data_IF_698554103866
#
_entry.id   IF_698554103866
#
_cell.length_a   1.000
_cell.length_b   1.000
_cell.length_c   1.000
_cell.angle_alpha   90.00
_cell.angle_beta   90.00
_cell.angle_gamma   90.00
#
_symmetry.space_group_name_H-M   'P 1'
#
loop_
_entity.id
_entity.type
_entity.pdbx_description
1 polymer ?
#
# COMPACT_ATOMS: atom_id res chain seq x y z
N UNK A 1 6.53 -71.12 37.00
CA UNK A 1 5.31 -70.37 37.65
C UNK A 1 5.26 -69.04 38.21
N UNK A 2 4.32 -68.11 37.44
CA UNK A 2 3.79 -66.54 37.85
C UNK A 2 4.81 -65.65 37.82
N UNK A 3 4.20 -64.89 36.97
CA UNK A 3 3.26 -64.56 36.42
C UNK A 3 2.75 -63.55 35.09
N UNK A 4 1.76 -63.39 34.85
CA UNK A 4 1.08 -62.47 33.86
C UNK A 4 0.43 -61.32 34.97
N UNK A 5 0.85 -59.79 34.68
CA UNK A 5 0.07 -58.75 34.75
C UNK A 5 0.29 -57.64 33.78
N UNK A 6 -0.76 -57.78 32.75
CA UNK A 6 -0.82 -56.91 32.08
C UNK A 6 -1.44 -55.45 32.64
N UNK A 7 -1.16 -54.53 32.91
CA UNK A 7 -1.98 -53.03 33.63
C UNK A 7 -1.88 -52.44 32.89
N UNK A 8 -2.43 -51.60 32.04
CA UNK A 8 -3.72 -50.09 31.71
C UNK A 8 -2.91 -49.10 31.13
N UNK A 9 -3.11 -48.87 29.74
CA UNK A 9 -2.83 -47.38 29.21
C UNK A 9 -3.88 -46.42 29.85
N UNK A 10 -3.10 -45.48 30.18
CA UNK A 10 -3.76 -43.58 30.25
C UNK A 10 -3.25 -42.97 29.48
N UNK A 11 -4.22 -42.90 28.35
CA UNK A 11 -3.96 -41.45 27.35
C UNK A 11 -3.93 -40.23 28.29
N UNK A 12 -3.30 -39.70 28.34
CA UNK A 12 -3.20 -37.81 28.97
C UNK A 12 -3.52 -37.37 27.54
N UNK A 13 -4.69 -36.75 26.64
CA UNK A 13 -4.71 -35.75 25.98
C UNK A 13 -4.12 -34.34 26.35
N UNK A 14 -2.90 -33.75 26.15
CA UNK A 14 -2.66 -32.58 26.38
C UNK A 14 -3.18 -32.02 24.85
N UNK A 15 -4.20 -31.48 25.03
CA UNK A 15 -4.90 -30.89 24.15
C UNK A 15 -3.94 -29.09 23.93
N UNK A 16 -2.79 -28.95 23.44
CA UNK A 16 -2.44 -27.80 23.12
C UNK A 16 -3.22 -27.22 22.20
N UNK A 17 -3.89 -25.97 22.69
CA UNK A 17 -4.11 -25.23 21.47
C UNK A 17 -3.14 -24.27 21.21
N UNK A 18 -2.57 -24.95 20.02
CA UNK A 18 -1.57 -23.67 19.54
C UNK A 18 -2.50 -22.82 18.79
N UNK A 19 -2.58 -21.76 19.11
CA UNK A 19 -3.12 -20.41 18.41
C UNK A 19 -2.06 -19.88 17.87
N UNK A 20 -2.44 -20.38 16.09
CA UNK A 20 -1.67 -20.29 15.13
C UNK A 20 -1.95 -18.70 14.92
N UNK A 21 -0.90 -17.53 15.51
CA UNK A 21 -0.99 -16.20 14.93
C UNK A 21 -0.54 -16.49 13.86
N UNK A 22 -1.29 -16.31 12.80
CA UNK A 22 -0.71 -15.74 11.38
C UNK A 22 -0.04 -14.76 11.65
N UNK A 23 1.40 -14.57 10.78
CA UNK A 23 1.65 -13.34 10.54
C UNK A 23 0.69 -12.21 9.53
N UNK A 24 0.31 -11.19 10.08
CA UNK A 24 -0.25 -10.17 9.15
C UNK A 24 0.99 -9.77 7.83
N UNK A 25 1.10 -10.22 6.85
CA UNK A 25 1.69 -9.74 5.66
C UNK A 25 0.99 -8.41 5.46
N UNK A 26 1.56 -7.08 5.65
CA UNK A 26 1.03 -5.89 5.13
C UNK A 26 1.27 -6.11 3.85
N UNK A 27 -0.04 -5.96 3.10
CA UNK A 27 -0.34 -6.26 1.60
C UNK A 27 0.44 -5.10 1.19
N UNK A 28 1.43 -5.42 -0.13
CA UNK A 28 1.83 -4.63 -0.51
C UNK A 28 0.71 -4.14 -1.87
N UNK A 29 0.99 -2.66 -2.41
CA UNK A 29 0.45 -2.66 -3.79
C UNK A 29 1.50 -1.98 -4.62
N UNK A 30 2.15 -3.00 -5.20
CA UNK A 30 3.42 -2.79 -5.61
C UNK A 30 3.04 -1.90 -7.35
N UNK A 31 2.09 -2.12 -7.60
CA UNK A 31 1.33 -1.22 -8.86
C UNK A 31 1.45 0.17 -8.77
N UNK A 32 0.61 0.50 -7.55
CA UNK A 32 0.79 2.03 -6.91
C UNK A 32 1.49 2.75 -6.19
N UNK A 33 2.79 1.64 -5.89
CA UNK A 33 4.04 2.60 -5.08
C UNK A 33 4.80 3.00 -6.23
N UNK A 34 4.92 1.85 -7.38
CA UNK A 34 5.55 2.78 -8.75
C UNK A 34 5.00 3.69 -9.55
N UNK A 35 3.66 3.73 -9.30
CA UNK A 35 2.91 4.90 -9.90
C UNK A 35 3.56 5.83 -9.73
N UNK A 36 3.48 5.83 -7.79
CA UNK A 36 4.10 7.37 -7.24
C UNK A 36 5.31 7.83 -7.16
N UNK A 37 5.75 6.66 -7.68
CA UNK A 37 7.48 7.00 -8.25
C UNK A 37 7.95 7.86 -9.03
N UNK A 38 6.81 7.26 -9.93
CA UNK A 38 7.16 8.20 -11.72
C UNK A 38 6.33 9.30 -11.71
N UNK A 39 5.52 9.59 -10.27
CA UNK A 39 4.62 10.53 -10.74
C UNK A 39 5.63 12.27 -10.19
N UNK A 40 6.35 11.45 -8.82
CA UNK A 40 7.66 12.17 -7.94
C UNK A 40 8.32 12.40 -8.77
N UNK A 41 9.27 11.47 -10.15
CA UNK A 41 9.96 11.89 -11.21
C UNK A 41 9.41 13.18 -12.15
N UNK A 42 7.94 12.53 -12.67
CA UNK A 42 7.92 13.53 -13.83
C UNK A 42 7.84 15.31 -13.21
N UNK A 43 7.39 15.67 -11.56
CA UNK A 43 7.21 16.35 -10.91
C UNK A 43 8.99 17.65 -10.83
N UNK A 44 9.67 16.29 -10.36
CA UNK A 44 11.27 16.30 -10.42
C UNK A 44 11.48 17.21 -11.57
N UNK A 45 11.24 16.52 -12.51
CA UNK A 45 11.39 16.75 -14.46
C UNK A 45 11.18 17.82 -14.61
N UNK A 46 9.67 17.89 -14.45
CA UNK A 46 9.14 19.54 -14.44
C UNK A 46 9.48 20.18 -13.71
N UNK A 47 10.14 20.57 -12.21
CA UNK A 47 10.59 21.87 -11.66
C UNK A 47 12.06 21.79 -12.85
N UNK A 48 12.53 20.78 -13.35
CA UNK A 48 14.34 20.88 -13.18
C UNK A 48 14.20 21.73 -14.62
N UNK A 49 13.12 21.16 -15.49
CA UNK A 49 13.01 21.54 -17.10
C UNK A 49 12.04 22.79 -16.90
N UNK A 50 11.78 23.76 -15.90
CA UNK A 50 10.61 24.89 -15.64
C UNK A 50 9.49 24.80 -16.51
N UNK A 51 9.30 23.44 -16.83
CA UNK A 51 7.50 23.22 -17.07
C UNK A 51 6.71 23.40 -16.21
N UNK A 52 6.80 23.49 -14.54
CA UNK A 52 6.38 23.61 -13.75
C UNK A 52 7.00 25.09 -12.46
N UNK A 53 6.06 25.45 -12.40
CA UNK A 53 5.92 26.64 -11.56
C UNK A 53 6.24 26.02 -9.83
N UNK A 54 6.88 26.68 -8.75
CA UNK A 54 7.20 25.86 -7.22
C UNK A 54 5.89 26.21 -6.74
N UNK A 55 5.16 26.94 -7.23
CA UNK A 55 3.53 26.70 -6.98
C UNK A 55 2.66 25.41 -7.47
N UNK A 56 2.79 25.13 -8.60
CA UNK A 56 2.33 24.13 -9.25
C UNK A 56 3.15 23.03 -9.25
N UNK A 57 3.63 23.07 -8.47
CA UNK A 57 4.72 21.68 -7.97
C UNK A 57 3.98 21.37 -6.48
N UNK A 58 4.08 22.45 -5.69
CA UNK A 58 4.12 22.54 -4.42
C UNK A 58 2.17 21.42 -3.99
N UNK A 59 1.58 22.15 -5.32
CA UNK A 59 0.06 21.82 -5.30
C UNK A 59 -0.07 20.24 -5.72
N UNK A 60 1.17 19.69 -6.67
CA UNK A 60 0.79 18.28 -7.14
C UNK A 60 1.55 17.31 -6.19
N UNK A 61 2.67 17.72 -5.10
CA UNK A 61 3.21 17.40 -3.98
C UNK A 61 2.04 16.97 -2.98
N UNK A 62 1.00 17.80 -3.06
CA UNK A 62 0.32 17.74 -1.57
C UNK A 62 -0.87 17.08 -2.02
N UNK A 63 -1.04 16.83 -3.68
CA UNK A 63 -2.27 15.57 -4.38
C UNK A 63 -1.26 14.45 -4.37
N UNK A 64 0.10 14.32 -4.36
CA UNK A 64 0.88 12.84 -4.14
C UNK A 64 1.17 12.47 -2.59
N UNK A 65 1.18 13.41 -1.85
CA UNK A 65 0.89 13.12 -0.33
C UNK A 65 -0.44 13.08 -0.29
N UNK A 66 -1.42 13.12 -0.44
CA UNK A 66 -2.94 12.88 -0.26
C UNK A 66 -2.80 11.46 -0.81
N UNK A 67 -2.89 11.08 -1.43
CA UNK A 67 -2.69 9.41 -2.07
C UNK A 67 -1.70 8.42 -1.16
N UNK A 68 -0.90 8.90 -1.05
CA UNK A 68 -0.13 7.64 0.03
C UNK A 68 -0.53 8.15 1.01
N UNK A 69 -1.12 8.55 1.75
CA UNK A 69 -2.01 8.41 3.00
C UNK A 69 -3.25 7.83 2.96
N UNK A 70 -3.92 8.04 1.72
CA UNK A 70 -4.93 7.46 1.42
C UNK A 70 -4.59 5.95 1.20
N UNK A 71 -3.39 5.74 0.50
CA UNK A 71 -2.98 3.73 0.60
C UNK A 71 -2.69 3.37 2.02
N UNK A 72 -2.03 4.48 3.22
CA UNK A 72 -1.59 3.72 3.98
C UNK A 72 -3.04 4.04 5.53
N UNK A 73 -4.02 4.24 4.61
CA UNK A 73 -5.20 4.27 5.76
C UNK A 73 -5.44 2.82 4.66
N UNK A 74 -5.97 2.96 3.87
CA UNK A 74 -6.11 1.21 2.75
C UNK A 74 -5.01 0.15 3.73
N UNK A 75 -4.16 0.43 4.40
CA UNK A 75 -3.30 -0.94 4.42
C UNK A 75 -3.60 -1.22 5.79
N UNK A 76 -3.96 0.04 6.35
CA UNK A 76 -4.08 -0.07 8.39
C UNK A 76 -4.83 -1.32 8.64
N UNK A 77 -5.97 -1.83 8.17
CA UNK A 77 -6.45 -3.06 8.71
C UNK A 77 -6.06 -3.98 8.50
N UNK A 78 -4.69 -4.34 8.09
CA UNK A 78 -3.99 -5.19 7.49
C UNK A 78 -4.34 -5.44 5.76
N UNK A 79 -5.83 -5.21 5.33
CA UNK A 79 -5.93 -5.47 4.01
C UNK A 79 -6.58 -5.27 3.18
N UNK A 80 -6.15 -4.57 1.60
CA UNK A 80 -6.23 -3.55 0.43
C UNK A 80 -7.59 -4.44 -0.53
N UNK A 81 -8.74 -3.86 -0.11
CA UNK A 81 -10.17 -4.63 -0.88
C UNK A 81 -9.99 -4.28 -2.21
N UNK A 82 -10.50 -4.91 -2.94
CA UNK A 82 -10.95 -4.41 -4.10
C UNK A 82 -11.22 -3.01 -4.58
N UNK A 83 -12.05 -2.52 -4.16
CA UNK A 83 -12.72 -1.28 -3.88
C UNK A 83 -11.80 -0.08 -3.32
N UNK A 84 -11.38 -0.46 -2.39
CA UNK A 84 -9.79 0.41 -1.79
C UNK A 84 -8.88 0.57 -3.02
N UNK A 85 -8.26 -0.66 -3.56
CA UNK A 85 -7.38 -0.45 -4.58
C UNK A 85 -7.83 -0.01 -6.13
N UNK A 86 -9.50 0.08 -6.57
CA UNK A 86 -10.07 0.71 -7.41
C UNK A 86 -10.07 2.52 -7.28
N UNK A 87 -10.60 2.68 -5.63
CA UNK A 87 -10.43 4.20 -5.55
C UNK A 87 -8.95 4.63 -5.64
N UNK A 88 -8.01 4.10 -4.90
CA UNK A 88 -6.51 4.40 -5.19
C UNK A 88 -6.01 4.92 -6.49
N UNK A 89 -6.23 3.39 -7.52
CA UNK A 89 -6.21 3.85 -8.92
C UNK A 89 -6.56 5.15 -9.72
N UNK A 90 -7.58 4.82 -9.22
CA UNK A 90 -8.47 6.05 -9.48
C UNK A 90 -8.00 7.56 -9.15
N UNK A 91 -7.44 7.64 -8.11
CA UNK A 91 -6.46 8.62 -7.56
C UNK A 91 -5.52 8.92 -8.08
N UNK A 92 -4.45 7.76 -8.67
CA UNK A 92 -3.38 7.90 -9.32
C UNK A 92 -3.54 8.75 -10.40
N UNK A 93 -4.80 8.18 -11.46
CA UNK A 93 -5.13 8.47 -12.54
C UNK A 93 -5.53 9.77 -12.80
N UNK A 94 -5.68 10.20 -11.43
CA UNK A 94 -6.33 12.29 -11.69
C UNK A 94 -4.94 13.00 -11.31
N UNK A 95 -4.63 12.32 -10.35
CA UNK A 95 -3.04 13.20 -9.99
C UNK A 95 -2.15 12.80 -11.30
N UNK A 96 -1.76 11.61 -12.20
CA UNK A 96 -1.45 11.64 -13.23
C UNK A 96 -1.49 12.70 -14.23
N UNK A 97 -2.95 12.82 -14.42
CA UNK A 97 -3.68 14.01 -15.34
C UNK A 97 -3.49 15.02 -15.35
N UNK A 98 -3.28 15.58 -14.03
CA UNK A 98 -2.85 16.76 -13.32
C UNK A 98 -1.41 17.21 -13.40
N UNK A 99 -0.93 16.26 -13.44
CA UNK A 99 0.99 16.43 -13.87
C UNK A 99 1.17 16.70 -15.32
N UNK A 100 0.29 16.27 -15.85
CA UNK A 100 0.20 15.94 -17.37
C UNK A 100 0.05 17.30 -17.76
N UNK A 101 -1.60 17.96 -17.43
CA UNK A 101 -1.97 18.92 -17.41
C UNK A 101 -1.35 20.14 -17.24
N UNK A 102 -0.49 20.70 -15.81
CA UNK A 102 0.32 21.56 -15.73
C UNK A 102 1.78 21.44 -16.23
N UNK A 103 2.20 20.72 -16.66
CA UNK A 103 3.38 20.44 -17.83
C UNK A 103 2.99 20.89 -18.74
N UNK A 104 2.05 20.83 -19.44
CA UNK A 104 1.87 21.45 -21.01
C UNK A 104 0.85 22.49 -20.83
N UNK A 105 0.74 23.40 -19.57
CA UNK A 105 -0.35 24.60 -19.86
C UNK A 105 -0.04 25.76 -20.13
N UNK A 106 1.17 25.81 -20.60
CA UNK A 106 2.25 26.89 -21.61
C UNK A 106 2.17 28.01 -20.64
N UNK A 107 2.20 27.85 -19.27
CA UNK A 107 2.22 29.12 -18.43
C UNK A 107 2.15 30.43 -18.81
N UNK A 108 0.53 30.42 -19.31
CA UNK A 108 0.18 31.37 -19.67
C UNK A 108 -0.47 32.15 -18.80
N UNK A 109 0.48 33.07 -17.79
CA UNK A 109 0.67 34.22 -17.07
C UNK A 109 0.61 35.98 -17.41
#
# INVERSE_FOLDING_TARGET
>A
MKGYAMKTTKLFAAVLVSAFVLPAFAQSTPNLDKREEHQQERIAQGIQSGQLTAKEAQHLEARETKLANDEAMAKADGKVTRKERRKLQREADRDSAAIHHQKHDKQTR
#
